data_IF_196570592670
#
_entry.id   IF_196570592670
#
_cell.length_a   1.000
_cell.length_b   1.000
_cell.length_c   1.000
_cell.angle_alpha   90.00
_cell.angle_beta   90.00
_cell.angle_gamma   90.00
#
_symmetry.space_group_name_H-M   'P 1'
#
loop_
_entity.id
_entity.type
_entity.pdbx_description
1 polymer ?
#
# COMPACT_ATOMS: atom_id res chain seq x y z
N UNK A 1 -1.27 -10.34 -9.74
CA UNK A 1 -0.32 -9.60 -10.30
C UNK A 1 -0.36 -8.62 -10.75
N UNK A 2 0.47 -7.50 -9.60
CA UNK A 2 -0.02 -6.15 -10.14
C UNK A 2 1.61 -5.39 -11.03
N UNK A 3 0.46 -5.17 -12.00
CA UNK A 3 1.69 -4.99 -13.52
C UNK A 3 2.60 -3.50 -13.78
N UNK A 4 2.52 -2.87 -12.15
CA UNK A 4 3.26 -1.53 -12.19
C UNK A 4 3.88 -1.49 -11.23
N UNK A 5 4.73 -2.16 -10.73
CA UNK A 5 6.13 -2.00 -10.04
C UNK A 5 5.80 -1.01 -8.69
N UNK A 6 4.98 -0.27 -8.51
CA UNK A 6 4.31 0.26 -7.03
C UNK A 6 3.41 -0.57 -5.58
N UNK A 7 4.35 -2.02 -5.85
CA UNK A 7 3.62 -2.80 -4.99
C UNK A 7 3.92 -2.33 -3.66
N UNK A 8 3.08 -2.85 -2.30
CA UNK A 8 3.74 -2.75 -0.77
C UNK A 8 5.27 -3.42 -0.83
N UNK A 9 5.03 -4.93 -1.80
CA UNK A 9 6.82 -5.29 -1.68
C UNK A 9 7.91 -4.52 -1.61
N UNK A 10 7.90 -3.07 -2.75
CA UNK A 10 8.85 -2.41 -3.06
C UNK A 10 8.83 -1.50 -2.22
N UNK A 11 7.72 -1.25 -1.06
CA UNK A 11 8.14 -0.02 0.09
C UNK A 11 8.13 -1.17 1.18
N UNK A 12 8.54 -2.34 1.00
CA UNK A 12 8.72 -2.22 2.46
C UNK A 12 9.44 -4.26 1.80
N UNK A 13 10.90 -3.93 1.13
CA UNK A 13 11.27 -5.00 0.89
C UNK A 13 12.13 -6.10 1.61
N UNK A 14 12.40 -5.83 3.36
CA UNK A 14 12.87 -6.53 4.29
C UNK A 14 11.72 -7.05 5.02
N UNK A 15 10.21 -6.78 4.62
CA UNK A 15 9.37 -7.71 4.86
C UNK A 15 8.46 -8.44 4.32
N UNK A 16 9.25 -8.72 2.57
CA UNK A 16 8.46 -10.00 1.63
C UNK A 16 7.87 -10.91 2.22
N UNK A 17 8.31 -11.86 3.93
CA UNK A 17 7.61 -12.99 4.10
C UNK A 17 6.55 -12.33 4.87
N UNK A 18 6.93 -11.45 5.69
CA UNK A 18 5.53 -11.07 6.30
C UNK A 18 4.15 -10.50 5.86
N UNK A 19 4.79 -9.69 5.13
CA UNK A 19 3.53 -9.30 3.97
C UNK A 19 2.66 -10.66 3.27
N UNK A 20 3.62 -11.68 2.65
CA UNK A 20 3.08 -12.42 1.78
C UNK A 20 2.07 -13.68 3.46
N UNK A 21 2.92 -13.78 4.48
CA UNK A 21 2.11 -14.15 5.53
C UNK A 21 0.61 -13.58 5.43
N UNK A 22 1.21 -12.61 6.03
CA UNK A 22 -0.87 -11.39 6.28
C UNK A 22 -1.27 -11.18 5.21
N UNK A 23 -0.97 -11.47 4.46
CA UNK A 23 -2.11 -11.19 2.72
C UNK A 23 -2.74 -12.85 2.59
N UNK A 24 -2.53 -14.13 3.27
CA UNK A 24 -2.65 -15.27 3.49
C UNK A 24 -3.60 -15.34 4.64
N UNK A 25 -2.99 -14.71 6.19
CA UNK A 25 -3.52 -15.08 7.25
C UNK A 25 -4.75 -13.86 7.67
N UNK A 26 -4.57 -12.58 6.74
CA UNK A 26 -5.28 -11.30 7.37
C UNK A 26 -5.82 -11.12 6.16
N UNK A 27 -8.08 -11.38 6.44
CA UNK A 27 -8.72 -10.46 5.26
C UNK A 27 -8.50 -8.49 5.43
N UNK A 28 -8.18 -8.61 6.03
CA UNK A 28 -7.87 -6.99 6.75
C UNK A 28 -6.49 -6.47 5.70
N UNK A 29 -5.56 -7.05 5.93
CA UNK A 29 -4.51 -6.84 5.14
C UNK A 29 -4.58 -7.19 3.68
N UNK A 30 -5.49 -8.26 2.91
CA UNK A 30 -6.06 -8.32 1.65
C UNK A 30 -6.74 -7.18 1.10
N UNK A 31 -7.61 -6.59 2.22
CA UNK A 31 -8.40 -5.22 1.51
C UNK A 31 -7.94 -4.19 1.51
N UNK A 32 -6.88 -3.53 2.64
CA UNK A 32 -5.68 -2.75 2.42
C UNK A 32 -4.73 -2.99 1.55
N UNK A 33 -4.40 -4.26 0.59
CA UNK A 33 -3.45 -4.25 -0.05
C UNK A 33 -4.32 -3.47 -1.20
N UNK A 34 -5.36 -4.28 -2.26
CA UNK A 34 -6.50 -3.68 -3.08
C UNK A 34 -6.75 -1.94 -2.73
N UNK A 35 -6.33 -1.42 -1.78
CA UNK A 35 -7.10 0.06 -1.60
C UNK A 35 -5.51 0.24 -1.77
N UNK A 36 -4.65 -0.13 -1.37
CA UNK A 36 -3.49 0.38 -2.15
C UNK A 36 -2.82 0.63 -3.37
N UNK A 37 -3.43 -0.39 -4.09
CA UNK A 37 -3.45 -0.78 -5.35
C UNK A 37 -3.79 0.41 -5.96
N UNK A 38 -5.32 0.40 -5.85
CA UNK A 38 -6.09 1.15 -6.39
C UNK A 38 -5.92 3.00 -6.56
N UNK A 39 -5.43 2.99 -4.95
CA UNK A 39 -5.04 4.63 -4.99
C UNK A 39 -3.69 4.46 -5.50
N UNK A 40 -2.18 3.83 -5.99
CA UNK A 40 -1.38 4.06 -6.71
C UNK A 40 -1.87 4.04 -7.98
N UNK A 41 -2.51 3.08 -8.76
CA UNK A 41 -3.29 3.35 -10.28
C UNK A 41 -4.30 4.73 -10.44
N UNK A 42 -5.15 5.21 -9.59
CA UNK A 42 -5.27 6.76 -9.60
C UNK A 42 -4.02 7.71 -9.68
N UNK A 43 -3.06 7.69 -8.76
CA UNK A 43 -2.15 8.90 -8.50
C UNK A 43 -1.65 8.82 -9.91
N UNK A 44 -0.85 7.72 -10.52
CA UNK A 44 -0.76 7.42 -11.67
C UNK A 44 -1.23 7.74 -12.82
N UNK A 45 -2.69 7.31 -12.68
CA UNK A 45 -3.47 7.72 -13.96
C UNK A 45 -3.71 9.45 -14.32
N UNK A 46 -4.11 10.05 -12.80
CA UNK A 46 -3.90 11.26 -12.40
C UNK A 46 -2.40 12.19 -12.87
N UNK A 47 -1.54 11.55 -12.36
CA UNK A 47 -0.07 12.18 -13.21
C UNK A 47 0.36 12.60 -14.24
N UNK A 48 -0.26 11.09 -14.90
CA UNK A 48 -0.45 11.02 -16.41
C UNK A 48 -1.23 11.44 -17.34
N UNK A 49 -2.44 11.79 -16.60
CA UNK A 49 -3.31 12.90 -17.49
C UNK A 49 -3.48 14.31 -16.91
N UNK A 50 -2.11 15.04 -17.49
CA UNK A 50 -2.27 16.62 -17.07
C UNK A 50 -3.58 17.30 -17.20
N UNK A 51 -4.14 17.03 -15.84
CA UNK A 51 -5.50 18.44 -15.62
C UNK A 51 -4.59 19.41 -14.39
N UNK A 52 -5.03 20.67 -14.54
CA UNK A 52 -4.39 21.51 -14.18
C UNK A 52 -5.30 21.52 -12.65
N UNK A 53 -6.40 20.69 -12.38
CA UNK A 53 -7.03 20.65 -11.75
C UNK A 53 -7.08 19.33 -10.39
N UNK A 54 -5.74 18.29 -11.13
CA UNK A 54 -5.79 17.12 -10.40
C UNK A 54 -4.78 17.78 -9.23
N UNK A 55 -3.94 18.28 -8.93
CA UNK A 55 -2.85 18.74 -8.16
C UNK A 55 -3.48 18.35 -6.85
N UNK A 56 -4.96 19.19 -6.10
CA UNK A 56 -5.16 18.97 -5.09
C UNK A 56 -5.62 17.34 -4.32
N UNK A 57 -6.20 16.89 -5.77
CA UNK A 57 -6.71 15.43 -5.59
C UNK A 57 -5.36 14.54 -5.55
N UNK A 58 -4.46 14.48 -6.41
CA UNK A 58 -3.12 14.24 -6.25
C UNK A 58 -2.31 13.96 -4.77
N UNK A 59 -2.65 15.45 -3.98
CA UNK A 59 -2.33 15.43 -2.75
C UNK A 59 -3.40 14.76 -1.76
N UNK A 60 -4.43 14.80 -1.73
CA UNK A 60 -5.11 14.02 -1.23
C UNK A 60 -4.93 12.45 -1.27
N UNK A 61 -5.00 12.11 -2.09
CA UNK A 61 -4.41 10.52 -2.57
C UNK A 61 -3.15 10.27 -1.99
N UNK A 62 -1.87 10.94 -2.45
CA UNK A 62 -0.89 10.69 -1.45
C UNK A 62 -0.81 10.31 -0.12
N UNK A 63 -1.88 11.42 0.93
CA UNK A 63 -2.26 11.35 1.97
C UNK A 63 -2.81 10.39 2.77
N UNK A 64 -3.81 9.52 1.44
CA UNK A 64 -4.40 8.12 1.61
C UNK A 64 -3.58 7.09 1.62
N UNK A 65 -2.50 7.17 0.59
CA UNK A 65 -1.10 6.00 0.22
C UNK A 65 -0.62 6.24 1.94
N UNK A 66 -0.06 7.42 2.23
CA UNK A 66 0.77 7.60 3.58
C UNK A 66 0.41 6.51 4.17
N UNK A 67 -1.38 6.98 4.55
CA UNK A 67 -2.18 6.37 5.80
C UNK A 67 -2.24 4.81 5.65
N UNK A 68 -2.21 4.18 4.74
CA UNK A 68 -1.84 2.90 4.06
C UNK A 68 -1.09 2.44 3.97
N UNK A 69 0.47 3.00 3.95
CA UNK A 69 1.39 2.28 4.27
C UNK A 69 1.37 2.02 6.37
N UNK A 70 1.43 3.49 6.78
CA UNK A 70 1.50 3.61 8.39
C UNK A 70 0.80 2.06 8.88
N UNK A 71 -0.19 2.02 8.19
CA UNK A 71 -1.36 0.80 8.44
C UNK A 71 -0.18 -0.59 8.47
N UNK A 72 -0.27 -0.85 6.98
CA UNK A 72 1.11 -1.97 6.71
C UNK A 72 2.05 -2.02 7.65
N UNK A 73 2.75 -1.01 7.92
CA UNK A 73 3.47 -1.33 8.71
C UNK A 73 3.38 -1.41 10.25
N UNK A 74 2.14 -0.78 10.84
CA UNK A 74 1.38 -1.48 11.86
C UNK A 74 1.50 -2.85 11.74
N UNK A 75 0.57 -3.32 10.99
CA UNK A 75 0.25 -4.81 10.79
C UNK A 75 1.68 -5.71 10.86
N UNK A 76 3.21 -5.10 9.70
CA UNK A 76 3.97 -5.75 10.01
C UNK A 76 4.43 -5.65 11.02
N UNK A 77 4.46 -5.00 12.08
CA UNK A 77 5.41 -4.67 13.20
C UNK A 77 4.36 -5.77 14.19
N UNK A 78 2.98 -5.37 14.29
CA UNK A 78 2.56 -6.62 14.97
C UNK A 78 3.00 -8.15 14.81
N UNK A 79 2.69 -8.40 13.44
CA UNK A 79 3.12 -9.97 13.24
C UNK A 79 4.67 -10.18 13.57
N UNK A 80 5.39 -9.32 13.19
CA UNK A 80 6.98 -9.50 13.71
C UNK A 80 6.76 -9.79 15.38
N UNK A 81 6.18 -8.72 16.16
CA UNK A 81 6.51 -9.38 17.47
C UNK A 81 5.45 -10.42 17.72
N UNK A 82 4.89 -11.06 17.16
CA UNK A 82 3.63 -12.63 17.47
C UNK A 82 4.76 -13.20 17.01
N UNK A 83 5.96 -13.36 16.34
CA UNK A 83 6.83 -14.38 15.82
C UNK A 83 7.66 -14.73 17.04
N UNK A 84 8.10 -13.52 17.53
CA UNK A 84 9.18 -13.44 18.40
C UNK A 84 8.82 -13.83 20.01
N UNK A 85 7.67 -14.30 20.09
CA UNK A 85 7.20 -14.72 21.52
C UNK A 85 6.96 -16.27 21.52
#
# INVERSE_FOLDING_TARGET
MSEHGHDLHAAFPDDHDILVALKTDSAKFRELWLRYHALNEEIFNLDAGLDAGADERLEALKKERLVSLDEVASMIATKRQAEKG
#
